data_IF_461785375965
#
_entry.id   IF_461785375965
#
_cell.length_a   1.000
_cell.length_b   1.000
_cell.length_c   1.000
_cell.angle_alpha   90.00
_cell.angle_beta   90.00
_cell.angle_gamma   90.00
#
_symmetry.space_group_name_H-M   'P 1'
#
loop_
_entity.id
_entity.type
_entity.pdbx_description
1 polymer ?
#
# COMPACT_ATOMS: atom_id res chain seq x y z
N UNK A 1 39.29 12.62 30.29
CA UNK A 1 38.50 11.85 29.41
C UNK A 1 39.07 10.63 28.54
N UNK A 2 38.89 9.46 28.70
CA UNK A 2 39.79 8.79 28.10
C UNK A 2 39.25 9.17 26.45
N UNK A 3 40.09 9.08 25.53
CA UNK A 3 40.47 9.72 24.12
C UNK A 3 39.00 8.72 23.11
N UNK A 4 39.10 7.08 23.54
CA UNK A 4 38.22 6.11 23.16
C UNK A 4 36.63 6.69 24.13
N UNK A 5 36.50 6.52 24.81
CA UNK A 5 35.33 7.32 25.36
C UNK A 5 34.85 8.38 24.87
N UNK A 6 35.48 9.75 24.42
CA UNK A 6 35.34 10.79 23.84
C UNK A 6 34.67 10.44 21.96
N UNK A 7 35.44 9.44 21.39
CA UNK A 7 35.00 8.86 20.24
C UNK A 7 33.84 7.99 19.80
N UNK A 8 33.84 7.38 21.09
CA UNK A 8 32.17 6.13 21.41
C UNK A 8 31.14 7.61 21.95
N UNK A 9 31.21 8.85 22.33
CA UNK A 9 30.18 9.56 22.38
C UNK A 9 30.19 10.09 21.60
N UNK A 10 30.88 10.62 20.07
CA UNK A 10 30.38 11.60 19.27
C UNK A 10 29.81 10.49 17.91
N UNK A 11 30.71 9.37 17.98
CA UNK A 11 29.64 8.22 17.55
C UNK A 11 28.10 8.06 17.61
N UNK A 12 27.98 8.09 18.85
CA UNK A 12 26.64 7.58 18.97
C UNK A 12 25.83 8.99 18.75
N UNK A 13 26.57 10.42 18.97
CA UNK A 13 25.61 11.24 18.50
C UNK A 13 25.38 11.34 17.18
N UNK A 14 26.27 10.97 16.54
CA UNK A 14 25.96 11.14 15.01
C UNK A 14 25.28 10.12 14.34
N UNK A 15 25.10 9.02 15.07
CA UNK A 15 24.32 7.74 14.89
C UNK A 15 22.55 7.97 15.24
N UNK A 16 22.76 8.77 16.65
CA UNK A 16 21.62 9.52 16.62
C UNK A 16 20.64 10.38 15.93
N UNK A 17 21.64 11.45 15.24
CA UNK A 17 21.50 13.09 14.57
C UNK A 17 20.96 11.74 12.92
N UNK A 18 21.63 10.90 12.55
CA UNK A 18 21.15 10.26 11.32
C UNK A 18 20.22 9.27 11.67
N UNK A 19 19.67 8.77 12.83
CA UNK A 19 18.31 7.97 13.14
C UNK A 19 17.04 8.97 13.00
N UNK A 20 17.46 10.52 13.56
CA UNK A 20 16.09 11.15 13.63
C UNK A 20 16.07 11.86 12.25
N UNK A 21 17.33 12.52 11.47
CA UNK A 21 16.82 12.37 10.42
C UNK A 21 15.86 11.68 9.10
N UNK A 22 16.61 10.55 9.59
CA UNK A 22 15.90 9.20 8.48
C UNK A 22 14.50 9.14 8.73
N UNK A 23 13.74 9.76 10.19
CA UNK A 23 12.18 9.16 10.22
C UNK A 23 11.76 10.80 10.12
N UNK A 24 12.39 11.53 10.39
CA UNK A 24 11.73 12.54 10.10
C UNK A 24 11.19 12.79 8.51
N UNK A 25 12.31 12.20 7.49
CA UNK A 25 12.51 12.17 6.28
C UNK A 25 11.32 11.27 5.52
N UNK A 26 11.01 9.93 6.46
CA UNK A 26 9.96 9.29 6.08
C UNK A 26 8.75 9.82 6.36
N UNK A 27 8.49 10.54 7.73
CA UNK A 27 7.55 11.14 7.93
C UNK A 27 6.82 11.86 6.99
N UNK A 28 7.37 12.12 6.18
CA UNK A 28 7.18 13.21 5.09
C UNK A 28 6.66 13.04 3.63
N UNK A 29 6.45 10.91 3.57
CA UNK A 29 6.26 10.27 2.82
C UNK A 29 4.76 9.91 3.13
N UNK A 30 4.73 9.34 4.50
CA UNK A 30 3.45 9.53 5.70
C UNK A 30 2.35 9.36 4.61
N UNK A 31 1.89 11.07 4.48
CA UNK A 31 0.78 11.25 3.87
C UNK A 31 0.56 10.52 2.53
N UNK A 32 1.47 10.35 1.81
CA UNK A 32 0.79 9.62 0.77
C UNK A 32 0.67 7.91 0.57
N UNK A 33 0.80 7.18 1.61
CA UNK A 33 0.55 6.01 1.91
C UNK A 33 -0.49 6.16 2.69
N UNK A 34 -1.60 7.01 3.61
CA UNK A 34 -2.74 7.48 3.96
C UNK A 34 -3.45 7.70 2.49
N UNK A 35 -2.72 8.33 1.94
CA UNK A 35 -4.02 8.90 0.47
C UNK A 35 -3.84 7.27 -0.40
N UNK A 36 -2.98 6.89 -0.44
CA UNK A 36 -2.94 5.23 -1.06
C UNK A 36 -4.53 4.30 -0.41
N UNK A 37 -4.14 4.15 0.94
CA UNK A 37 -5.53 3.66 1.54
C UNK A 37 -7.05 4.38 1.20
N UNK A 38 -7.06 5.92 1.44
CA UNK A 38 -8.27 5.99 0.70
C UNK A 38 -8.57 6.17 -0.78
N UNK A 39 -7.89 6.42 -1.64
CA UNK A 39 -8.38 5.77 -2.76
C UNK A 39 -8.64 4.61 -2.81
N UNK A 40 -8.13 3.57 -2.61
CA UNK A 40 -8.55 2.35 -2.34
C UNK A 40 -9.62 2.04 -1.33
N UNK A 41 -9.80 2.77 -0.52
CA UNK A 41 -11.66 2.53 0.36
C UNK A 41 -12.99 3.13 -1.06
N UNK A 42 -11.72 4.77 -1.05
CA UNK A 42 -13.13 4.74 -2.39
C UNK A 42 -13.28 4.44 -3.28
N UNK A 43 -12.68 3.56 -3.68
CA UNK A 43 -12.39 2.31 -4.85
C UNK A 43 -13.59 1.28 -4.50
N UNK A 44 -13.29 0.71 -3.61
CA UNK A 44 -13.93 -0.32 -2.66
C UNK A 44 -15.84 -0.36 -2.77
N UNK A 45 -15.97 1.16 -2.33
CA UNK A 45 -17.38 1.82 -2.09
C UNK A 45 -18.10 1.78 -3.60
N UNK A 46 -17.47 2.35 -4.67
CA UNK A 46 -17.60 2.18 -6.32
C UNK A 46 -18.12 0.78 -6.56
N UNK A 47 -17.09 -0.21 -6.00
CA UNK A 47 -17.06 -1.37 -6.51
C UNK A 47 -18.41 -2.42 -5.39
N UNK A 48 -18.58 -1.93 -4.23
CA UNK A 48 -19.76 -2.45 -3.74
C UNK A 48 -21.43 -1.90 -4.25
N UNK A 49 -21.26 -0.49 -4.88
CA UNK A 49 -22.49 0.07 -5.34
C UNK A 49 -22.42 -0.56 -6.53
N UNK A 50 -21.23 -0.93 -7.44
CA UNK A 50 -22.24 -1.84 -8.76
C UNK A 50 -22.82 -3.21 -8.25
N UNK A 51 -21.98 -4.07 -7.06
CA UNK A 51 -22.47 -5.46 -6.81
C UNK A 51 -24.39 -5.03 -6.28
N UNK A 52 -24.42 -3.84 -5.71
CA UNK A 52 -25.98 -3.56 -5.01
C UNK A 52 -26.63 -3.31 -6.16
N UNK A 53 -26.39 -2.66 -7.33
CA UNK A 53 -27.08 -2.38 -8.37
C UNK A 53 -27.26 -3.70 -9.59
N UNK A 54 -26.42 -4.37 -9.77
CA UNK A 54 -26.25 -6.15 -10.46
C UNK A 54 -27.38 -6.85 -9.49
N UNK A 55 -26.90 -6.96 -8.19
CA UNK A 55 -27.90 -7.71 -7.72
C UNK A 55 -29.62 -7.27 -7.93
N UNK A 56 -29.87 -5.90 -8.02
CA UNK A 56 -30.89 -5.45 -7.76
C UNK A 56 -31.73 -5.18 -9.31
N UNK A 57 -31.46 -4.92 -10.03
CA UNK A 57 -31.32 -4.33 -11.59
C UNK A 57 -31.13 -5.30 -12.70
N UNK A 58 -29.88 -6.28 -12.61
CA UNK A 58 -28.98 -7.18 -13.33
C UNK A 58 -28.21 -6.84 -13.95
N UNK A 59 -27.50 -7.83 -14.39
CA UNK A 59 -25.69 -7.31 -15.21
C UNK A 59 -26.12 -6.68 -16.39
N UNK A 60 -26.95 -6.51 -17.33
CA UNK A 60 -27.10 -5.55 -18.63
C UNK A 60 -26.99 -4.33 -18.11
N UNK A 61 -27.24 -3.49 -17.25
CA UNK A 61 -27.39 -2.35 -16.64
C UNK A 61 -26.61 -1.17 -17.23
N UNK A 62 -26.44 -0.29 -17.91
CA UNK A 62 -25.59 0.36 -18.05
C UNK A 62 -24.80 1.01 -17.36
N UNK A 63 -25.19 1.03 -16.02
CA UNK A 63 -24.57 2.02 -14.56
C UNK A 63 -23.96 0.60 -14.24
N UNK A 64 -23.84 -1.30 -14.48
CA UNK A 64 -23.00 -2.15 -13.97
C UNK A 64 -21.66 -1.54 -14.23
N UNK A 65 -21.89 -1.61 -16.35
CA UNK A 65 -20.36 -1.06 -16.61
C UNK A 65 -19.37 -0.20 -16.28
N UNK A 66 -20.74 1.06 -16.11
CA UNK A 66 -19.83 2.51 -15.44
C UNK A 66 -19.26 2.31 -14.31
N UNK A 67 -19.94 1.54 -13.14
CA UNK A 67 -19.39 1.66 -11.89
C UNK A 67 -18.09 0.17 -11.74
N UNK A 68 -18.70 -0.77 -12.86
CA UNK A 68 -17.16 -1.46 -13.03
C UNK A 68 -15.73 -0.87 -13.57
N UNK A 69 -15.77 -0.05 -14.31
CA UNK A 69 -14.95 0.14 -15.09
C UNK A 69 -14.58 2.07 -14.39
N UNK A 70 -15.37 2.64 -13.41
CA UNK A 70 -14.78 3.43 -12.58
C UNK A 70 -14.17 2.97 -11.23
N UNK A 71 -14.15 1.80 -10.66
CA UNK A 71 -13.77 1.29 -9.90
C UNK A 71 -11.99 1.19 -10.37
N UNK A 72 -11.75 0.74 -11.55
CA UNK A 72 -10.47 0.62 -12.50
C UNK A 72 -9.55 2.31 -12.35
N UNK A 73 -10.33 3.26 -13.03
CA UNK A 73 -10.30 4.56 -13.67
C UNK A 73 -9.79 5.25 -11.73
N UNK A 74 -10.67 5.30 -10.91
CA UNK A 74 -10.88 6.07 -9.85
C UNK A 74 -9.16 5.46 -9.35
N UNK A 75 -8.51 4.38 -8.77
CA UNK A 75 -7.27 3.43 -8.50
C UNK A 75 -6.62 4.47 -9.54
N UNK A 76 -5.88 4.10 -11.03
CA UNK A 76 -5.37 4.54 -11.76
C UNK A 76 -4.99 6.21 -11.96
N UNK A 77 -6.41 6.86 -11.95
CA UNK A 77 -6.44 8.21 -11.88
C UNK A 77 -5.80 8.86 -10.77
N UNK A 78 -6.06 8.39 -9.49
CA UNK A 78 -5.55 8.66 -8.46
C UNK A 78 -4.51 8.27 -8.12
N UNK A 79 -3.77 7.44 -8.15
CA UNK A 79 -2.34 6.81 -8.06
C UNK A 79 -1.27 7.84 -9.16
N UNK A 80 -2.09 8.45 -10.41
CA UNK A 80 -0.87 9.03 -10.88
C UNK A 80 -1.43 10.61 -10.53
N UNK A 81 -1.88 10.93 -10.32
CA UNK A 81 -2.35 12.17 -9.50
C UNK A 81 -1.37 12.71 -7.60
N UNK A 82 -1.36 11.14 -6.97
CA UNK A 82 -0.46 11.41 -5.90
C UNK A 82 1.01 11.42 -6.12
N UNK A 83 1.03 10.54 -7.36
CA UNK A 83 2.47 10.55 -7.73
C UNK A 83 3.11 12.11 -8.09
N UNK A 84 2.80 12.50 -9.00
CA UNK A 84 2.84 14.02 -9.78
C UNK A 84 2.93 14.58 -8.16
N UNK A 85 2.02 14.83 -7.47
CA UNK A 85 1.61 15.91 -6.60
C UNK A 85 3.01 15.46 -5.31
N UNK A 86 3.09 14.45 -4.95
CA UNK A 86 3.85 13.93 -3.68
C UNK A 86 5.37 14.28 -4.45
N UNK A 87 6.02 13.74 -6.14
CA UNK A 87 6.77 13.74 -6.34
C UNK A 87 7.11 15.54 -6.59
N UNK A 88 6.13 16.51 -7.03
CA UNK A 88 7.18 17.65 -6.57
C UNK A 88 7.00 17.94 -5.21
N UNK A 89 6.25 17.62 -4.20
CA UNK A 89 5.96 17.74 -2.58
C UNK A 89 7.93 17.17 -2.26
N UNK A 90 8.41 16.11 -2.54
CA UNK A 90 10.02 15.70 -2.08
C UNK A 90 10.95 16.06 -2.60
N UNK A 91 10.41 16.67 -3.83
CA UNK A 91 11.83 17.13 -4.87
C UNK A 91 12.02 18.78 -4.53
N UNK A 92 11.06 19.37 -4.07
CA UNK A 92 11.74 20.52 -3.03
C UNK A 92 12.03 20.57 -2.14
N UNK A 93 11.27 18.96 -1.29
CA UNK A 93 11.91 19.01 0.26
C UNK A 93 13.38 18.43 0.37
N UNK A 94 13.91 18.61 -0.61
CA UNK A 94 15.31 17.53 -1.12
C UNK A 94 15.65 16.45 -0.08
N UNK A 95 14.50 15.63 -0.26
CA UNK A 95 14.57 14.26 0.74
C UNK A 95 14.51 12.75 -0.78
N UNK A 96 16.10 12.70 -0.98
CA UNK A 96 15.81 11.67 -1.83
C UNK A 96 15.79 10.44 -0.86
N UNK A 97 15.67 10.29 0.19
CA UNK A 97 15.06 8.92 0.72
C UNK A 97 13.65 8.54 0.80
N UNK A 98 12.62 9.43 0.90
CA UNK A 98 11.15 9.46 0.43
C UNK A 98 11.16 9.52 -1.27
N UNK A 99 11.96 10.15 -1.21
CA UNK A 99 11.78 10.10 -2.92
C UNK A 99 11.95 9.15 -3.70
N UNK A 100 12.81 7.94 -3.60
CA UNK A 100 13.26 7.03 -3.46
C UNK A 100 12.07 6.18 -3.43
N UNK A 101 11.79 6.06 -2.23
CA UNK A 101 10.12 5.55 -1.79
C UNK A 101 8.99 5.32 -2.84
N UNK A 102 9.00 6.90 -3.10
CA UNK A 102 7.40 6.98 -3.55
C UNK A 102 7.78 6.81 -5.20
N UNK A 103 8.91 6.55 -5.51
CA UNK A 103 9.21 5.85 -7.35
C UNK A 103 8.64 4.24 -7.00
N UNK A 104 9.39 3.45 -6.19
CA UNK A 104 9.16 2.08 -6.01
C UNK A 104 7.83 2.10 -5.77
N UNK A 105 6.85 2.70 -5.08
CA UNK A 105 5.38 2.36 -4.71
C UNK A 105 4.39 3.12 -6.16
N UNK A 106 5.16 3.94 -6.74
CA UNK A 106 4.68 4.69 -8.00
C UNK A 106 4.52 3.78 -8.93
N UNK A 107 5.76 3.33 -9.04
CA UNK A 107 5.95 2.31 -10.52
C UNK A 107 5.39 0.93 -10.15
N UNK A 108 5.11 0.48 -8.59
CA UNK A 108 4.45 -0.78 -8.26
C UNK A 108 2.36 -0.43 -8.48
N UNK A 109 2.07 0.58 -8.10
CA UNK A 109 0.81 1.03 -8.22
C UNK A 109 0.74 1.30 -9.50
N UNK A 110 1.33 2.00 -10.48
CA UNK A 110 0.74 2.68 -11.93
C UNK A 110 1.04 1.01 -12.68
N UNK A 111 1.96 0.75 -12.35
CA UNK A 111 2.75 -0.49 -13.48
C UNK A 111 1.75 -1.18 -13.37
N UNK A 112 1.40 -2.13 -12.43
CA UNK A 112 0.26 -3.46 -11.87
C UNK A 112 -0.49 -3.03 -12.87
N UNK A 113 -1.69 -1.84 -12.46
CA UNK A 113 -2.29 -1.54 -13.57
C UNK A 113 -2.41 -1.74 -15.12
N UNK A 114 -1.21 -0.81 -15.38
CA UNK A 114 -0.82 -0.89 -16.93
C UNK A 114 -0.50 -2.80 -16.90
N UNK A 115 0.00 -3.48 -16.78
CA UNK A 115 0.18 -4.85 -16.71
C UNK A 115 -1.01 -5.70 -16.44
N UNK A 116 -1.79 -5.28 -15.92
CA UNK A 116 -3.31 -6.23 -15.64
C UNK A 116 -4.45 -5.43 -16.85
N UNK A 117 -4.33 -4.40 -17.77
CA UNK A 117 -4.83 -4.03 -18.82
C UNK A 117 -3.86 -4.39 -20.01
N UNK A 118 -3.00 -4.71 -19.85
CA UNK A 118 -2.55 -5.50 -20.84
C UNK A 118 -2.76 -7.06 -21.35
N UNK A 119 -3.01 -7.44 -19.56
CA UNK A 119 -2.90 -9.17 -19.63
C UNK A 119 -4.11 -9.26 -19.75
N UNK A 120 -5.19 -8.10 -19.70
CA UNK A 120 -6.85 -8.87 -19.87
C UNK A 120 -7.44 -8.56 -21.34
N UNK A 121 -6.21 -7.81 -22.42
CA UNK A 121 -6.22 -7.28 -23.85
C UNK A 121 -5.93 -8.85 -24.48
N UNK A 122 -5.12 -9.25 -23.65
CA UNK A 122 -4.31 -10.63 -24.08
C UNK A 122 -4.88 -12.08 -23.96
N UNK A 123 -5.94 -12.08 -22.99
CA UNK A 123 -6.44 -13.18 -22.69
C UNK A 123 -7.61 -13.64 -23.68
N UNK A 124 -7.32 -14.77 -23.93
CA UNK A 124 -8.20 -15.25 -25.08
C UNK A 124 -9.39 -15.41 -25.23
N UNK A 125 -10.34 -15.32 -25.62
CA UNK A 125 -11.82 -15.24 -25.63
C UNK A 125 -12.44 -16.15 -25.44
N UNK A 126 -13.46 -16.88 -24.43
CA UNK A 126 -13.72 -18.36 -24.67
C UNK A 126 -14.52 -18.86 -23.36
N UNK A 127 -14.75 -19.90 -22.85
CA UNK A 127 -15.03 -20.37 -21.84
C UNK A 127 -14.58 -22.07 -21.75
N UNK A 128 -13.37 -22.00 -21.29
CA UNK A 128 -12.66 -23.22 -21.33
C UNK A 128 -11.93 -23.25 -19.55
N UNK A 129 -12.18 -24.31 -18.68
CA UNK A 129 -11.14 -24.29 -17.58
C UNK A 129 -9.82 -23.52 -17.38
N UNK A 130 -9.52 -23.95 -18.44
CA UNK A 130 -7.84 -23.12 -19.01
C UNK A 130 -7.94 -21.75 -18.74
N UNK A 131 -8.78 -21.04 -19.46
CA UNK A 131 -9.11 -19.40 -19.49
C UNK A 131 -9.49 -18.65 -18.15
N UNK A 132 -10.65 -19.83 -17.76
CA UNK A 132 -10.86 -19.56 -16.16
C UNK A 132 -9.93 -19.60 -15.19
N UNK A 133 -8.66 -20.14 -15.26
CA UNK A 133 -7.47 -20.40 -14.47
C UNK A 133 -6.83 -18.92 -14.75
N UNK A 134 -6.49 -18.73 -15.84
CA UNK A 134 -5.58 -17.24 -16.26
C UNK A 134 -6.23 -16.49 -15.54
N UNK A 135 -7.88 -16.03 -15.94
CA UNK A 135 -8.39 -15.20 -15.52
C UNK A 135 -8.20 -15.13 -13.86
N UNK A 136 -8.21 -16.24 -12.71
CA UNK A 136 -7.86 -15.74 -11.32
C UNK A 136 -6.50 -15.50 -11.28
N UNK A 137 -5.72 -15.96 -12.10
CA UNK A 137 -3.99 -15.94 -12.01
C UNK A 137 -3.41 -14.26 -12.16
N UNK A 138 -5.03 -13.63 -12.74
CA UNK A 138 -4.70 -12.06 -12.77
C UNK A 138 -4.86 -11.34 -11.30
N UNK A 139 -5.36 -11.91 -10.64
CA UNK A 139 -5.14 -11.21 -9.05
C UNK A 139 -3.72 -11.28 -8.56
N UNK A 140 -3.00 -12.13 -8.84
CA UNK A 140 -1.31 -12.48 -8.55
C UNK A 140 -0.55 -11.19 -9.51
N UNK A 141 -1.25 -10.83 -10.45
CA UNK A 141 -0.56 -9.15 -11.36
C UNK A 141 -0.36 -8.47 -10.72
N UNK A 142 -1.85 -8.41 -9.65
CA UNK A 142 -2.07 -7.37 -8.62
C UNK A 142 -1.07 -7.15 -7.65
N UNK A 143 -1.23 -8.36 -6.62
CA UNK A 143 -0.65 -8.83 -5.79
C UNK A 143 0.79 -8.44 -5.01
N UNK A 144 1.15 -9.53 -5.86
CA UNK A 144 2.75 -9.56 -6.28
C UNK A 144 3.81 -8.46 -5.93
N UNK A 145 3.69 -7.18 -7.34
CA UNK A 145 3.94 -6.12 -7.12
C UNK A 145 3.97 -5.39 -5.25
N UNK A 146 2.75 -5.19 -4.93
CA UNK A 146 2.23 -4.97 -3.43
C UNK A 146 2.99 -5.78 -3.17
N UNK A 147 3.34 -6.38 -2.36
CA UNK A 147 3.95 -7.22 -1.41
C UNK A 147 5.90 -7.29 -1.90
N UNK A 148 5.92 -6.99 -2.74
CA UNK A 148 7.29 -6.84 -3.33
C UNK A 148 7.82 -5.43 -2.74
N UNK A 149 6.65 -4.03 -2.87
CA UNK A 149 6.64 -3.11 -2.42
C UNK A 149 6.99 -2.61 -0.76
N UNK A 150 6.24 -3.68 -0.56
CA UNK A 150 6.07 -4.00 1.39
C UNK A 150 7.40 -3.92 1.89
N UNK A 151 7.94 -5.36 1.47
CA UNK A 151 9.23 -5.59 1.52
C UNK A 151 10.12 -4.79 1.25
N UNK A 152 10.54 -3.83 -0.02
CA UNK A 152 11.04 -3.03 -0.23
C UNK A 152 11.05 -1.69 0.83
N UNK A 153 9.69 -1.61 1.47
CA UNK A 153 9.84 -0.71 2.45
C UNK A 153 10.20 -1.02 4.00
N UNK A 154 9.88 -2.35 4.21
CA UNK A 154 10.34 -2.79 5.64
C UNK A 154 12.27 -2.80 5.08
N UNK A 155 12.35 -2.99 4.16
CA UNK A 155 14.12 -3.01 3.97
C UNK A 155 15.00 -1.46 3.96
N UNK A 156 14.16 -0.39 3.21
CA UNK A 156 14.71 1.28 2.95
C UNK A 156 14.39 1.93 4.75
N UNK A 157 13.54 0.99 5.00
CA UNK A 157 13.38 1.62 6.51
C UNK A 157 14.02 1.09 7.95
N UNK A 158 14.72 -0.25 7.19
CA UNK A 158 15.18 -1.02 8.33
C UNK A 158 14.22 -1.48 9.37
N UNK A 159 13.10 -1.60 8.99
CA UNK A 159 12.24 -1.46 10.29
C UNK A 159 11.80 -3.47 10.41
N UNK A 160 12.66 -4.15 11.03
CA UNK A 160 11.87 -5.49 11.11
C UNK A 160 10.70 -5.62 11.30
N UNK A 161 9.91 -4.93 11.94
CA UNK A 161 8.23 -5.46 12.36
C UNK A 161 7.68 -5.07 11.28
N UNK A 162 7.79 -4.42 9.67
CA UNK A 162 6.91 -4.27 8.26
C UNK A 162 7.50 -5.43 7.68
N UNK A 163 9.00 -6.04 7.73
CA UNK A 163 9.64 -7.11 7.10
C UNK A 163 8.54 -8.46 7.38
N UNK A 164 8.21 -8.42 8.74
CA UNK A 164 8.12 -10.07 9.18
C UNK A 164 6.42 -9.71 9.45
N UNK A 165 5.97 -8.51 9.13
CA UNK A 165 4.33 -8.27 8.79
C UNK A 165 3.79 -8.69 7.42
N UNK A 166 4.92 -8.19 6.71
CA UNK A 166 5.00 -8.47 5.47
C UNK A 166 5.07 -10.14 4.58
N UNK A 167 6.11 -10.86 5.60
CA UNK A 167 6.39 -12.16 5.14
C UNK A 167 5.12 -12.69 5.82
N UNK A 168 4.35 -12.86 7.27
CA UNK A 168 3.41 -13.44 7.60
C UNK A 168 2.17 -13.29 6.72
N UNK A 169 2.14 -11.91 5.92
CA UNK A 169 1.19 -11.47 5.49
C UNK A 169 0.45 -12.44 3.90
N UNK A 170 2.35 -12.47 3.35
CA UNK A 170 2.62 -13.49 2.16
C UNK A 170 2.38 -14.87 2.45
N UNK A 171 2.60 -15.74 3.09
CA UNK A 171 2.37 -16.63 3.89
C UNK A 171 1.32 -16.80 3.52
N UNK A 172 0.38 -15.89 4.58
CA UNK A 172 -1.12 -16.32 4.82
C UNK A 172 -1.94 -15.88 3.52
N UNK A 173 -1.62 -15.23 2.49
CA UNK A 173 -2.43 -14.79 1.08
C UNK A 173 -2.21 -15.85 0.40
N UNK A 174 -0.95 -16.47 0.32
CA UNK A 174 -0.67 -17.68 -0.78
C UNK A 174 -1.64 -19.26 -0.39
N UNK A 175 -1.55 -19.09 1.06
CA UNK A 175 -2.98 -20.13 1.69
C UNK A 175 -4.35 -19.97 1.56
N UNK A 176 -4.33 -18.42 1.48
CA UNK A 176 -5.85 -17.61 1.15
C UNK A 176 -6.23 -18.13 -1.03
N UNK A 177 -5.04 -17.78 -1.37
CA UNK A 177 -5.00 -17.69 -3.17
C UNK A 177 -5.44 -19.42 -3.39
N UNK A 178 -4.08 -20.10 -2.89
CA UNK A 178 -4.44 -21.73 -3.19
C UNK A 178 -5.75 -22.42 -2.61
N UNK A 179 -6.45 -22.13 -1.52
CA UNK A 179 -7.51 -22.77 -1.15
C UNK A 179 -8.61 -22.05 -2.10
N UNK A 180 -8.80 -21.32 -2.65
CA UNK A 180 -9.70 -21.00 -3.82
C UNK A 180 -11.02 -21.12 -3.31
N UNK A 181 -11.06 -20.83 -1.54
CA UNK A 181 -12.46 -20.24 -0.89
C UNK A 181 -12.69 -19.04 -1.69
N UNK A 182 -14.18 -19.01 -2.11
CA UNK A 182 -14.86 -17.60 -1.90
C UNK A 182 -15.50 -17.33 -1.37
N UNK A 183 -16.54 -16.13 -0.89
CA UNK A 183 -17.13 -15.46 0.37
C UNK A 183 -18.31 -14.80 -0.73
N UNK A 184 -19.31 -14.63 0.14
CA UNK A 184 -20.41 -13.61 -0.15
C UNK A 184 -20.21 -12.29 0.00
N UNK A 185 -20.29 -11.66 -0.92
CA UNK A 185 -19.57 -10.11 -1.52
C UNK A 185 -21.02 -9.34 -1.88
N UNK A 186 -21.09 -8.03 -1.56
CA UNK A 186 -22.15 -7.66 -1.54
C UNK A 186 -23.80 -8.12 -1.85
N UNK A 187 -24.02 -8.32 -0.43
CA UNK A 187 -25.41 -9.14 -0.33
C UNK A 187 -26.39 -7.99 0.10
N UNK A 188 -25.72 -6.80 -0.11
CA UNK A 188 -27.33 -5.88 -0.20
C UNK A 188 -27.43 -6.05 -1.36
N UNK A 189 -29.23 -6.29 -1.23
CA UNK A 189 -29.73 -6.28 -2.87
C UNK A 189 -29.95 -7.21 -3.55
N UNK A 190 -29.65 -8.70 -2.54
CA UNK A 190 -29.74 -9.82 -3.25
C UNK A 190 -28.76 -10.88 -2.99
N UNK A 191 -28.92 -12.60 -4.00
CA UNK A 191 -27.97 -13.04 -3.73
C UNK A 191 -26.46 -12.53 -4.14
N UNK A 192 -25.94 -12.53 -2.94
CA UNK A 192 -24.42 -11.91 -2.95
C UNK A 192 -23.59 -12.81 -3.91
N UNK A 193 -22.99 -11.72 -4.69
CA UNK A 193 -22.00 -12.08 -5.60
C UNK A 193 -20.41 -12.85 -5.15
N UNK A 194 -20.44 -13.70 -5.39
CA UNK A 194 -19.33 -14.62 -4.42
C UNK A 194 -17.53 -13.85 -5.08
N UNK A 195 -16.67 -13.13 -4.43
CA UNK A 195 -15.49 -13.08 -4.56
C UNK A 195 -14.60 -14.13 -3.71
N UNK A 196 -13.22 -14.14 -4.36
CA UNK A 196 -12.18 -14.79 -3.47
C UNK A 196 -11.93 -14.36 -2.65
N UNK A 197 -12.14 -14.76 -1.29
CA UNK A 197 -11.20 -14.60 0.47
C UNK A 197 -9.91 -13.71 -0.17
N UNK A 198 -8.92 -14.38 -1.03
CA UNK A 198 -7.53 -13.37 -1.06
C UNK A 198 -7.94 -12.63 -1.71
N UNK A 199 -9.00 -11.95 -2.95
CA UNK A 199 -9.27 -10.64 -3.60
C UNK A 199 -9.78 -9.49 -2.25
N UNK A 200 -10.18 -10.46 -1.18
CA UNK A 200 -10.78 -9.41 -0.14
C UNK A 200 -9.92 -9.16 0.51
N UNK A 201 -8.82 -9.83 1.03
CA UNK A 201 -7.81 -9.68 2.23
C UNK A 201 -6.95 -8.43 1.64
N UNK A 202 -6.54 -8.49 0.27
CA UNK A 202 -5.89 -7.50 -0.45
C UNK A 202 -6.29 -6.40 -0.24
N UNK A 203 -7.97 -6.10 -0.55
CA UNK A 203 -8.46 -4.79 -0.31
C UNK A 203 -8.68 -4.41 1.29
N UNK A 204 -8.52 -5.22 2.27
CA UNK A 204 -8.12 -4.69 3.64
C UNK A 204 -6.52 -4.37 3.91
N UNK A 205 -5.76 -5.24 3.44
CA UNK A 205 -4.31 -4.18 3.35
C UNK A 205 -4.18 -2.93 2.44
N UNK A 206 -4.82 -2.93 1.17
CA UNK A 206 -4.78 -1.97 0.51
C UNK A 206 -5.32 -0.66 1.02
N UNK A 207 -5.92 -0.70 1.92
CA UNK A 207 -7.49 -0.08 2.88
C UNK A 207 -6.36 0.94 4.10
N UNK A 208 -6.94 -0.57 4.97
CA UNK A 208 -6.18 -0.10 6.25
C UNK A 208 -4.68 -0.55 6.86
N UNK A 209 -3.91 -1.59 6.03
CA UNK A 209 -2.83 -1.21 6.14
C UNK A 209 -1.89 -0.19 5.42
N UNK A 210 -2.07 0.24 4.29
CA UNK A 210 -1.93 1.41 3.65
C UNK A 210 -1.35 2.48 5.06
N UNK A 211 -3.23 2.64 5.67
CA UNK A 211 -3.46 3.99 6.56
C UNK A 211 -2.36 3.59 7.97
N UNK A 212 -2.51 2.33 7.94
CA UNK A 212 -1.61 2.05 9.47
C UNK A 212 -0.30 2.60 9.18
N UNK A 213 0.60 1.94 7.97
CA UNK A 213 2.00 2.05 7.69
C UNK A 213 1.93 3.65 7.81
N UNK A 214 1.19 4.29 7.08
CA UNK A 214 1.56 6.08 7.03
C UNK A 214 1.57 6.87 7.94
N UNK A 215 0.61 6.39 9.29
CA UNK A 215 0.65 6.62 10.44
C UNK A 215 1.25 6.15 11.88
N UNK A 216 1.96 4.97 10.98
CA UNK A 216 3.05 4.11 11.70
C UNK A 216 4.74 5.31 11.39
N UNK A 217 4.65 5.85 10.34
CA UNK A 217 5.87 6.50 9.53
C UNK A 217 5.29 7.84 10.62
N UNK A 218 4.59 8.39 10.18
CA UNK A 218 4.31 9.47 11.17
C UNK A 218 3.84 9.89 12.49
N UNK A 219 4.09 8.55 13.28
CA UNK A 219 4.03 8.33 15.15
C UNK A 219 5.38 8.45 15.12
N UNK A 220 6.13 7.51 14.44
CA UNK A 220 7.53 7.44 14.70
C UNK A 220 8.98 8.68 14.86
N UNK A 221 8.00 9.22 14.35
CA UNK A 221 8.80 10.64 13.99
C UNK A 221 8.59 11.96 15.23
N UNK A 222 7.45 11.74 15.38
CA UNK A 222 6.71 12.12 16.50
C UNK A 222 7.66 11.70 18.06
N UNK A 223 7.89 10.51 18.05
CA UNK A 223 7.96 9.59 19.36
C UNK A 223 9.49 9.79 19.60
N UNK A 224 10.47 9.98 18.25
CA UNK A 224 11.57 10.33 18.45
C UNK A 224 12.28 12.06 18.70
N UNK A 225 11.28 12.34 17.64
CA UNK A 225 11.77 14.05 17.37
C UNK A 225 11.67 15.39 18.35
N UNK A 226 10.64 14.36 19.13
CA UNK A 226 10.23 14.65 20.53
C UNK A 226 10.95 14.52 21.99
N UNK A 227 11.43 13.52 22.01
CA UNK A 227 11.63 12.35 23.59
C UNK A 227 12.83 13.38 23.68
N UNK A 228 14.06 14.11 23.30
CA UNK A 228 15.15 14.32 23.96
C UNK A 228 15.60 16.25 23.79
N UNK A 229 14.23 16.82 23.06
CA UNK A 229 14.07 18.28 23.79
C UNK A 229 14.33 18.28 25.67
N UNK A 230 15.21 17.69 26.03
CA UNK A 230 15.25 18.09 27.35
C UNK A 230 17.06 18.81 27.48
N UNK A 231 16.79 20.16 27.12
CA UNK A 231 17.74 20.85 28.33
C UNK A 231 17.43 20.83 29.42
N UNK A 232 18.15 19.72 30.41
CA UNK A 232 18.32 19.21 31.44
C UNK A 232 19.04 18.22 31.87
N UNK A 233 20.38 18.13 31.27
CA UNK A 233 21.79 17.81 31.92
C UNK A 233 22.94 18.41 31.56
N UNK A 234 22.38 20.08 31.50
CA UNK A 234 23.74 20.74 32.06
C UNK A 234 23.67 21.67 33.24
N UNK A 235 22.88 22.05 34.01
CA UNK A 235 22.82 22.09 35.59
C UNK A 235 22.32 20.91 36.27
N UNK A 236 23.32 20.80 36.59
CA UNK A 236 23.88 19.60 38.27
C UNK A 236 25.06 19.03 38.16
N UNK A 237 25.70 19.87 39.31
CA UNK A 237 27.26 19.10 39.54
C UNK A 237 28.26 19.40 38.26
#
# INVERSE_FOLDING_TARGET
MDKNVALALDDISLIKTVIERTQQDFSKIAPFFIWVGIINGIAAIVEQLMYYIRNTYGYETSLVHIFGAGYYWIKIIGYIILFIFFSRKLRKANNDISYGMLKIWGIFLIGSYVFIFLYMHLLPTGNNDRIMTLWRCKELLEILPIIFALFMTGILTQRKLITICTACYSVLYLVLFLSMKEMPFGTIGGKGTLISVSSFSIRVVMILGMVALGLFFRIGAKNHGNKYNTRSFSNEA
#
